data_IF_316462081064
#
_entry.id   IF_316462081064
#
_cell.length_a   1.000
_cell.length_b   1.000
_cell.length_c   1.000
_cell.angle_alpha   90.00
_cell.angle_beta   90.00
_cell.angle_gamma   90.00
#
_symmetry.space_group_name_H-M   'P 1'
#
loop_
_entity.id
_entity.type
_entity.pdbx_description
1 polymer ?
#
# COMPACT_ATOMS: atom_id res chain seq x y z
N UNK A 1 -17.16 -21.59 2.00
CA UNK A 1 -17.50 -20.56 2.41
C UNK A 1 -16.08 -19.55 2.64
N UNK A 2 -14.97 -20.14 2.62
CA UNK A 2 -13.82 -19.78 3.58
C UNK A 2 -12.91 -18.76 2.35
N UNK A 3 -13.12 -19.18 1.33
CA UNK A 3 -12.53 -17.69 0.17
C UNK A 3 -13.38 -16.19 0.33
N UNK A 4 -14.25 -16.26 1.06
CA UNK A 4 -14.80 -14.77 0.92
C UNK A 4 -13.87 -13.93 2.57
N UNK A 5 -14.03 -15.41 3.65
CA UNK A 5 -14.55 -14.72 5.04
C UNK A 5 -12.36 -14.08 5.07
N UNK A 6 -11.47 -14.74 4.37
CA UNK A 6 -10.00 -14.76 4.06
C UNK A 6 -9.74 -12.88 3.44
N UNK A 7 -10.21 -13.22 2.47
CA UNK A 7 -9.96 -11.50 1.64
C UNK A 7 -10.70 -10.75 2.83
N UNK A 8 -11.46 -10.47 3.30
CA UNK A 8 -12.71 -9.16 4.30
C UNK A 8 -11.41 -9.19 5.25
N UNK A 9 -10.56 -9.90 5.98
CA UNK A 9 -10.19 -9.58 7.06
C UNK A 9 -8.54 -9.32 6.72
N UNK A 10 -8.02 -9.75 5.57
CA UNK A 10 -6.81 -8.62 4.93
C UNK A 10 -6.93 -7.33 4.45
N UNK A 11 -8.03 -7.04 4.34
CA UNK A 11 -8.53 -5.68 3.38
C UNK A 11 -8.52 -4.81 5.08
N UNK A 12 -9.16 -5.49 6.11
CA UNK A 12 -8.97 -4.56 7.26
C UNK A 12 -7.97 -4.25 7.89
N UNK A 13 -6.68 -5.27 7.71
CA UNK A 13 -5.58 -5.36 8.46
C UNK A 13 -4.37 -3.79 7.74
N UNK A 14 -5.04 -4.17 6.21
CA UNK A 14 -3.75 -3.06 5.68
C UNK A 14 -4.36 -2.02 6.02
N UNK A 15 -6.01 -1.56 6.11
CA UNK A 15 -6.31 -0.23 6.50
C UNK A 15 -6.10 0.60 7.84
N UNK A 16 -5.40 -0.89 8.19
CA UNK A 16 -5.24 -0.35 9.98
C UNK A 16 -3.73 0.17 9.97
N UNK A 17 -2.97 -0.45 8.85
CA UNK A 17 -1.52 0.09 8.59
C UNK A 17 -1.92 1.73 8.24
N UNK A 18 -2.85 2.47 7.67
CA UNK A 18 -2.52 3.54 6.63
C UNK A 18 -1.98 4.78 7.88
N UNK A 19 -2.84 4.75 9.19
CA UNK A 19 -2.33 6.02 9.99
C UNK A 19 -0.58 5.53 10.37
N UNK A 20 -0.51 4.60 10.20
CA UNK A 20 0.68 4.31 10.83
C UNK A 20 2.40 4.86 9.86
N UNK A 21 1.65 4.77 8.85
CA UNK A 21 2.87 5.16 7.52
C UNK A 21 2.18 6.24 7.24
N UNK A 22 1.03 7.14 7.40
CA UNK A 22 0.39 8.61 7.57
C UNK A 22 1.23 9.15 8.40
N UNK A 23 1.97 8.94 9.69
CA UNK A 23 2.30 9.36 10.59
C UNK A 23 4.24 9.43 10.35
N UNK A 24 4.69 8.32 9.17
CA UNK A 24 5.91 8.34 8.69
C UNK A 24 6.29 9.38 7.85
N UNK A 25 5.15 9.27 6.63
CA UNK A 25 5.81 9.73 5.40
C UNK A 25 4.63 11.25 5.57
N UNK A 26 3.62 10.94 6.01
CA UNK A 26 2.51 12.10 5.93
C UNK A 26 1.25 11.45 4.85
N UNK A 27 0.16 11.97 5.36
CA UNK A 27 -0.90 11.41 4.46
C UNK A 27 -0.91 11.96 2.86
N UNK A 28 -0.62 12.48 2.53
CA UNK A 28 -0.16 13.37 0.99
C UNK A 28 0.40 11.96 0.20
N UNK A 29 1.44 11.08 0.86
CA UNK A 29 2.04 9.76 0.45
C UNK A 29 1.81 8.77 0.84
N UNK A 30 0.79 8.57 1.00
CA UNK A 30 -0.05 7.26 1.47
C UNK A 30 -1.09 7.41 0.22
N UNK A 31 -1.08 6.79 -1.27
CA UNK A 31 -1.91 6.45 -1.67
C UNK A 31 -2.82 5.13 -1.95
N UNK A 32 -4.21 5.15 -1.87
CA UNK A 32 -5.14 4.01 -2.05
C UNK A 32 -5.97 4.41 -3.26
N UNK A 33 -5.64 5.03 -3.73
CA UNK A 33 -6.63 5.66 -5.05
C UNK A 33 -6.38 4.69 -6.17
N UNK A 34 -7.66 4.43 -6.94
CA UNK A 34 -7.37 3.50 -7.80
C UNK A 34 -6.54 3.49 -8.74
N UNK A 35 -6.23 4.87 -9.20
CA UNK A 35 -5.39 5.45 -10.46
C UNK A 35 -4.14 5.19 -10.07
N UNK A 36 -3.46 5.45 -8.65
CA UNK A 36 -2.37 5.59 -8.29
C UNK A 36 -1.64 3.99 -7.99
N UNK A 37 -2.73 3.22 -7.69
CA UNK A 37 -2.60 1.71 -7.61
C UNK A 37 -2.03 0.87 -9.09
N UNK A 38 -2.89 1.57 -10.19
CA UNK A 38 -2.48 1.04 -11.27
C UNK A 38 -1.47 1.63 -11.82
N UNK A 39 -1.31 3.28 -11.96
CA UNK A 39 0.28 4.03 -12.09
C UNK A 39 0.94 3.31 -11.57
N UNK A 40 1.26 2.86 -10.18
CA UNK A 40 2.64 2.27 -9.53
C UNK A 40 2.46 0.85 -9.37
N UNK A 41 1.23 0.35 -9.64
CA UNK A 41 1.29 -1.56 -9.45
C UNK A 41 2.16 -1.86 -10.73
N UNK A 42 1.84 -1.77 -11.88
CA UNK A 42 2.35 -2.30 -12.94
C UNK A 42 3.86 -1.61 -13.68
N UNK A 43 4.91 -2.82 -13.24
CA UNK A 43 6.17 -2.36 -14.38
C UNK A 43 5.85 -2.54 -16.13
N UNK A 44 6.79 -1.96 -16.24
CA UNK A 44 6.73 -1.78 -17.93
C UNK A 44 6.19 -2.47 -18.83
N UNK A 45 6.31 -3.95 -18.42
CA UNK A 45 6.02 -5.26 -19.34
C UNK A 45 4.23 -5.14 -19.35
N UNK A 46 3.86 -4.64 -18.35
CA UNK A 46 2.53 -4.91 -18.21
C UNK A 46 1.98 -6.33 -18.16
N UNK A 47 3.35 -7.16 -18.16
CA UNK A 47 2.75 -8.65 -18.09
C UNK A 47 1.85 -9.24 -17.60
N UNK A 48 1.97 -9.08 -16.34
CA UNK A 48 1.42 -9.85 -15.03
C UNK A 48 0.65 -8.30 -14.34
N UNK A 49 -0.68 -8.54 -14.22
CA UNK A 49 -1.50 -7.88 -13.74
C UNK A 49 -1.16 -7.80 -12.10
N UNK A 50 -0.91 -6.77 -11.32
CA UNK A 50 -0.62 -6.18 -9.62
C UNK A 50 -2.01 -6.05 -9.43
N UNK A 51 -2.10 -6.22 -8.08
CA UNK A 51 -3.61 -5.97 -7.37
C UNK A 51 -2.75 -5.32 -5.73
N UNK A 52 -2.18 -3.88 -5.98
CA UNK A 52 -1.64 -3.58 -4.83
C UNK A 52 -2.46 -2.92 -3.53
N UNK A 53 -2.20 -2.90 -2.33
CA UNK A 53 -3.17 -2.57 -1.62
C UNK A 53 -3.38 -1.27 -0.90
N UNK A 54 -2.15 -0.79 -1.42
CA UNK A 54 -1.77 0.66 -0.97
C UNK A 54 -0.28 0.88 -1.71
N UNK A 55 -0.07 1.75 -2.49
CA UNK A 55 1.57 2.75 -2.31
C UNK A 55 2.22 3.64 -1.42
N UNK A 56 3.35 4.18 -1.03
CA UNK A 56 4.18 4.69 -0.05
C UNK A 56 4.90 5.47 -0.52
N UNK A 57 5.10 6.70 -0.51
CA UNK A 57 6.34 7.59 -1.20
C UNK A 57 6.83 8.43 -0.15
N UNK A 58 8.02 7.30 0.80
CA UNK A 58 9.15 8.02 1.33
C UNK A 58 10.12 8.94 0.68
N UNK A 59 10.32 10.22 1.27
CA UNK A 59 11.54 11.23 0.49
C UNK A 59 12.77 10.92 1.40
N UNK A 60 12.52 10.62 2.65
CA UNK A 60 14.28 10.36 2.88
C UNK A 60 13.85 8.76 3.65
N UNK A 61 15.93 8.47 3.72
CA UNK A 61 16.09 7.35 4.00
C UNK A 61 15.40 6.92 5.41
N UNK A 62 15.26 8.02 6.40
CA UNK A 62 15.10 7.42 7.59
C UNK A 62 13.56 6.71 7.41
N UNK A 63 12.34 7.25 6.40
CA UNK A 63 11.19 6.84 6.20
C UNK A 63 11.22 5.47 5.76
N UNK A 64 11.94 5.21 5.13
CA UNK A 64 12.48 4.15 4.13
C UNK A 64 12.49 3.32 5.44
N UNK A 65 13.48 3.40 6.00
CA UNK A 65 13.75 2.33 7.27
C UNK A 65 12.71 2.21 8.01
N UNK A 66 11.50 3.16 8.58
CA UNK A 66 10.61 3.00 9.27
C UNK A 66 9.40 2.50 8.67
N UNK A 67 9.29 2.65 7.56
CA UNK A 67 8.48 1.51 6.98
C UNK A 67 8.59 0.47 6.78
N UNK A 68 9.91 -0.20 6.52
CA UNK A 68 10.18 -1.60 6.47
C UNK A 68 10.25 -2.09 8.27
N UNK A 69 10.01 -1.37 9.12
CA UNK A 69 10.07 -1.67 10.68
C UNK A 69 8.58 -1.87 11.63
N UNK A 70 7.74 -1.33 10.38
CA UNK A 70 6.28 -1.68 10.87
C UNK A 70 5.54 -3.42 10.17
#
# INVERSE_FOLDING_TARGET
KQTQKKTLTMSTEIEALIPALSDIVGADWVKTEASDLETYGSDWTKQFPVNPALVVMPKTVAQVQAVVRL
#
